data_IF_722055932167
#
_entry.id   IF_722055932167
#
_cell.length_a   1.000
_cell.length_b   1.000
_cell.length_c   1.000
_cell.angle_alpha   90.00
_cell.angle_beta   90.00
_cell.angle_gamma   90.00
#
_symmetry.space_group_name_H-M   'P 1'
#
loop_
_entity.id
_entity.type
_entity.pdbx_description
1 polymer ?
#
# COMPACT_ATOMS: atom_id res chain seq x y z
N UNK A 1 3.11 -6.18 0.39
CA UNK A 1 2.48 -6.14 1.62
C UNK A 1 2.56 -4.65 3.20
N UNK A 2 3.19 -4.37 2.96
CA UNK A 2 3.26 -2.92 3.83
C UNK A 2 3.21 -2.99 5.23
N UNK A 3 3.11 -4.45 6.10
CA UNK A 3 2.83 -4.95 7.18
C UNK A 3 3.36 -4.60 8.21
N UNK A 4 4.90 -4.73 7.81
CA UNK A 4 5.98 -4.16 8.77
C UNK A 4 7.15 -2.95 8.12
N UNK A 5 7.59 -2.57 8.86
CA UNK A 5 8.30 -0.87 8.32
C UNK A 5 9.70 -1.92 7.57
N UNK A 6 10.48 -2.25 8.38
CA UNK A 6 11.87 -2.95 8.04
C UNK A 6 11.69 -4.63 8.70
N UNK A 7 12.85 -5.23 7.59
CA UNK A 7 13.05 -6.54 7.81
C UNK A 7 14.64 -6.75 8.44
N UNK A 8 14.94 -7.08 9.76
CA UNK A 8 16.28 -6.99 9.84
C UNK A 8 17.28 -7.81 9.93
N UNK A 9 18.06 -8.06 9.15
CA UNK A 9 19.25 -9.20 8.82
C UNK A 9 19.57 -9.46 9.75
N UNK A 10 19.73 -11.18 9.69
CA UNK A 10 19.78 -12.32 10.70
C UNK A 10 21.61 -12.61 9.97
N UNK A 11 22.49 -12.76 11.09
CA UNK A 11 23.72 -13.11 10.63
C UNK A 11 24.06 -14.42 9.96
N UNK A 12 25.31 -14.31 9.27
CA UNK A 12 25.45 -15.56 8.61
C UNK A 12 25.55 -16.84 9.08
N UNK A 13 24.43 -18.17 8.59
CA UNK A 13 23.82 -18.89 9.31
C UNK A 13 22.67 -18.96 10.14
N UNK A 14 21.99 -17.78 10.40
CA UNK A 14 21.30 -17.34 11.46
C UNK A 14 21.42 -17.06 12.47
N UNK A 15 20.38 -16.25 12.89
CA UNK A 15 20.19 -15.87 14.33
C UNK A 15 20.86 -16.81 15.73
N UNK A 16 20.77 -17.71 15.53
CA UNK A 16 20.87 -18.58 16.71
C UNK A 16 22.27 -19.04 16.80
N UNK A 17 23.10 -18.54 15.30
CA UNK A 17 24.34 -18.84 15.51
C UNK A 17 25.49 -18.10 15.91
N UNK A 18 25.21 -16.45 15.73
CA UNK A 18 25.34 -15.90 16.32
C UNK A 18 24.28 -14.77 16.88
N UNK A 19 24.39 -15.01 18.02
CA UNK A 19 23.34 -14.26 19.00
C UNK A 19 23.57 -12.25 19.35
N UNK A 20 24.73 -12.68 19.54
CA UNK A 20 25.76 -11.50 19.67
C UNK A 20 25.44 -10.39 18.31
N UNK A 21 25.73 -10.96 17.22
CA UNK A 21 25.42 -9.73 16.15
C UNK A 21 24.29 -10.01 16.13
N UNK A 22 23.42 -10.57 15.86
CA UNK A 22 21.62 -10.10 15.96
C UNK A 22 21.44 -9.25 16.65
N UNK A 23 21.44 -9.59 17.94
CA UNK A 23 20.95 -8.39 19.15
C UNK A 23 21.72 -7.19 18.83
N UNK A 24 22.79 -7.15 18.34
CA UNK A 24 23.17 -5.74 18.36
C UNK A 24 22.54 -5.01 17.08
N UNK A 25 22.26 -6.11 15.91
CA UNK A 25 21.94 -5.13 14.84
C UNK A 25 20.06 -4.58 15.41
N UNK A 26 19.42 -5.24 15.53
CA UNK A 26 18.32 -5.26 16.82
C UNK A 26 18.32 -4.09 17.52
N UNK A 27 19.23 -4.05 18.12
CA UNK A 27 19.72 -2.72 19.17
C UNK A 27 19.79 -1.64 18.16
N UNK A 28 20.43 -1.41 17.21
CA UNK A 28 20.68 -0.56 16.53
C UNK A 28 19.98 0.05 15.88
N UNK A 29 19.17 -0.87 15.16
CA UNK A 29 17.39 -0.88 14.53
C UNK A 29 16.30 -0.03 15.61
N UNK A 30 16.50 -0.41 17.01
CA UNK A 30 15.23 0.22 17.90
C UNK A 30 16.42 1.59 18.67
N UNK A 31 16.86 1.66 18.90
CA UNK A 31 17.79 3.06 19.08
C UNK A 31 17.92 4.18 18.18
N UNK A 32 17.87 3.90 16.98
CA UNK A 32 17.62 4.97 15.78
C UNK A 32 15.73 4.96 15.14
N UNK A 33 15.34 4.31 15.69
CA UNK A 33 13.55 3.94 15.39
C UNK A 33 13.22 5.07 16.02
N UNK A 34 13.78 5.01 17.66
CA UNK A 34 12.95 5.61 18.71
C UNK A 34 13.30 6.99 18.64
N UNK A 35 15.07 7.22 18.39
CA UNK A 35 15.33 8.65 18.03
C UNK A 35 14.66 9.39 16.97
N UNK A 36 14.27 9.01 16.14
CA UNK A 36 13.26 9.49 14.83
C UNK A 36 12.15 9.64 15.06
N UNK A 37 11.28 8.95 15.93
CA UNK A 37 10.41 9.01 16.48
C UNK A 37 10.05 10.07 17.78
N UNK A 38 10.74 9.97 18.56
CA UNK A 38 10.83 10.61 19.35
C UNK A 38 11.18 12.81 19.05
N UNK A 39 11.30 12.36 17.75
CA UNK A 39 11.51 14.14 17.09
C UNK A 39 10.61 14.41 16.40
N UNK A 40 9.58 13.41 16.03
CA UNK A 40 8.10 13.75 15.96
C UNK A 40 7.00 14.07 17.22
N UNK A 41 6.07 15.01 16.57
CA UNK A 41 5.25 15.99 17.73
C UNK A 41 3.87 14.85 18.33
N UNK A 42 3.84 15.09 19.27
CA UNK A 42 2.93 13.96 19.72
C UNK A 42 1.82 13.84 18.95
N UNK A 43 0.99 14.88 18.44
CA UNK A 43 -0.24 14.92 17.75
C UNK A 43 0.17 13.99 16.18
N UNK A 44 1.35 14.03 15.51
CA UNK A 44 1.85 13.65 14.48
C UNK A 44 1.54 11.96 14.87
N UNK A 45 2.63 12.08 16.06
CA UNK A 45 3.05 10.46 15.77
C UNK A 45 1.62 9.52 16.23
N UNK A 46 0.83 10.57 17.06
CA UNK A 46 -0.82 9.77 16.84
C UNK A 46 -1.24 9.29 15.66
N UNK A 47 -1.69 10.62 14.85
CA UNK A 47 -2.05 10.28 13.28
C UNK A 47 -1.51 9.76 12.44
N UNK A 48 -0.32 9.37 12.70
CA UNK A 48 0.27 8.51 12.03
C UNK A 48 0.05 7.26 11.94
N UNK A 49 0.14 6.67 13.28
CA UNK A 49 -0.16 5.28 14.02
C UNK A 49 -1.85 4.88 13.51
N UNK A 50 -2.41 6.02 13.40
CA UNK A 50 -4.20 5.94 13.25
C UNK A 50 -4.08 5.72 11.49
N UNK A 51 -3.10 6.12 10.85
CA UNK A 51 -2.98 5.99 9.45
C UNK A 51 -2.50 4.93 9.40
N UNK A 52 -1.19 4.44 9.95
CA UNK A 52 -0.92 3.30 9.54
C UNK A 52 -2.03 2.02 9.85
N UNK A 53 -2.39 2.15 11.11
CA UNK A 53 -3.22 0.77 11.34
C UNK A 53 -4.50 0.50 10.69
N UNK A 54 -5.23 1.85 10.08
CA UNK A 54 -6.56 2.04 9.41
C UNK A 54 -5.91 1.44 7.59
N UNK A 55 -4.90 1.74 7.55
CA UNK A 55 -4.17 0.95 6.06
C UNK A 55 -4.04 -0.12 6.16
N UNK A 56 -3.86 -1.23 6.98
CA UNK A 56 -3.53 -2.32 6.90
C UNK A 56 -5.44 -2.96 6.83
N UNK A 57 -5.41 -4.21 5.73
CA UNK A 57 -6.50 -5.07 5.51
C UNK A 57 -6.64 -3.98 4.28
N UNK A 58 -7.54 -5.06 3.59
CA UNK A 58 -8.24 -4.56 2.00
C UNK A 58 -9.57 -5.52 1.96
N UNK A 59 -10.52 -5.30 1.61
CA UNK A 59 -11.92 -5.81 2.04
C UNK A 59 -11.65 -6.85 0.32
N UNK A 60 -11.98 -7.99 0.37
CA UNK A 60 -12.43 -8.53 -0.88
C UNK A 60 -13.00 -8.14 -2.04
N UNK A 61 -13.68 -7.06 -1.74
CA UNK A 61 -14.30 -6.31 -2.76
C UNK A 61 -13.64 -4.47 -3.30
N UNK A 62 -13.07 -4.54 -2.31
CA UNK A 62 -12.18 -3.12 -2.98
C UNK A 62 -11.16 -3.85 -3.75
N UNK A 63 -10.29 -4.86 -3.21
CA UNK A 63 -9.53 -5.96 -4.18
C UNK A 63 -9.92 -6.10 -5.21
N UNK A 64 -10.88 -6.70 -5.28
CA UNK A 64 -11.86 -6.70 -7.00
C UNK A 64 -11.58 -5.41 -7.53
N UNK A 65 -12.63 -4.61 -7.28
CA UNK A 65 -12.63 -2.53 -7.97
C UNK A 65 -11.01 -2.48 -7.97
N UNK A 66 -9.54 -2.29 -7.58
CA UNK A 66 -8.39 -2.72 -7.83
C UNK A 66 -8.00 -3.03 -9.18
N UNK A 67 -8.52 -4.26 -9.15
CA UNK A 67 -8.22 -5.45 -10.74
C UNK A 67 -9.02 -4.78 -11.50
N UNK A 68 -10.04 -4.29 -11.35
CA UNK A 68 -11.49 -4.07 -12.74
C UNK A 68 -10.98 -2.62 -12.61
N UNK A 69 -10.74 -1.78 -12.01
CA UNK A 69 -10.26 -0.14 -12.21
C UNK A 69 -9.97 0.21 -13.46
N UNK A 70 -8.64 -0.21 -13.79
CA UNK A 70 -7.88 -0.39 -15.15
C UNK A 70 -8.93 -0.69 -16.55
N UNK A 71 -9.35 -1.61 -16.50
CA UNK A 71 -10.57 -2.17 -17.26
C UNK A 71 -11.56 -1.36 -17.57
N UNK A 72 -12.32 -1.00 -16.60
CA UNK A 72 -13.41 -0.19 -16.01
C UNK A 72 -13.01 1.33 -17.04
N UNK A 73 -11.55 1.92 -17.10
CA UNK A 73 -11.07 3.15 -17.59
C UNK A 73 -10.90 2.78 -19.12
N UNK A 74 -10.27 1.78 -19.32
CA UNK A 74 -9.98 1.32 -21.02
C UNK A 74 -11.67 1.75 -21.74
N UNK A 75 -12.26 0.82 -21.10
CA UNK A 75 -13.87 1.05 -21.37
C UNK A 75 -14.52 2.03 -21.31
N UNK A 76 -14.28 2.93 -20.71
CA UNK A 76 -15.05 4.25 -20.11
C UNK A 76 -13.91 5.29 -21.41
N UNK A 77 -12.92 5.73 -21.56
CA UNK A 77 -12.58 5.84 -22.64
C UNK A 77 -12.61 5.81 -23.96
N UNK A 78 -12.34 4.15 -24.60
CA UNK A 78 -13.41 3.85 -26.01
C UNK A 78 -14.63 4.00 -26.07
N UNK A 79 -16.04 3.94 -24.99
CA UNK A 79 -17.17 4.54 -25.02
C UNK A 79 -17.09 6.37 -25.01
N UNK A 80 -15.98 7.17 -24.60
CA UNK A 80 -16.40 8.59 -25.11
C UNK A 80 -15.47 8.75 -26.42
N UNK A 81 -14.45 7.52 -26.56
CA UNK A 81 -14.14 7.72 -28.35
C UNK A 81 -15.38 7.35 -29.28
N UNK A 82 -16.39 6.68 -28.75
CA UNK A 82 -17.10 6.58 -30.08
C UNK A 82 -18.08 7.63 -30.06
N UNK A 83 -18.17 7.97 -31.78
CA UNK A 83 -19.29 8.84 -32.12
C UNK A 83 -20.63 8.61 -32.05
N UNK A 84 -20.84 9.34 -30.82
CA UNK A 84 -22.52 9.20 -30.58
C UNK A 84 -23.17 9.86 -32.19
N UNK A 85 -23.68 8.97 -32.86
CA UNK A 85 -25.04 9.67 -33.84
C UNK A 85 -24.86 8.64 -35.03
N UNK A 86 -25.80 7.21 -34.26
CA UNK A 86 -26.49 6.54 -35.65
C UNK A 86 -27.82 7.23 -35.38
N UNK A 87 -27.70 8.51 -37.04
CA UNK A 87 -29.32 8.97 -37.26
C UNK A 87 -30.34 8.03 -37.57
N UNK A 88 -31.26 8.30 -37.10
CA UNK A 88 -32.37 7.52 -36.77
C UNK A 88 -33.34 7.59 -38.21
N UNK A 89 -33.11 6.68 -39.29
CA UNK A 89 -33.59 6.81 -40.70
C UNK A 89 -35.20 6.19 -40.19
N UNK A 90 -36.06 7.21 -40.62
CA UNK A 90 -37.28 6.78 -40.21
C UNK A 90 -38.04 5.91 -40.97
N UNK A 91 -38.56 4.75 -40.71
CA UNK A 91 -39.03 4.07 -41.91
C UNK A 91 -40.05 4.55 -42.57
N UNK A 92 -40.05 4.05 -44.25
CA UNK A 92 -41.16 5.02 -44.55
C UNK A 92 -42.68 3.88 -44.74
N UNK A 93 -43.55 4.47 -44.39
CA UNK A 93 -44.63 4.06 -45.06
C UNK A 93 -45.05 4.22 -45.85
#
# INVERSE_FOLDING_TARGET
LGLVDTVISEPLGGAHRNLHDTVYNVEKYIVKTLRDLKRTKLDNLLDNRYKKLRSIGVSPAEKLRRKTLAGKERVKEALEAVPTKRKRIPAKV
#
